data_IF_068776577314
#
_entry.id   IF_068776577314
#
_cell.length_a   1.000
_cell.length_b   1.000
_cell.length_c   1.000
_cell.angle_alpha   90.00
_cell.angle_beta   90.00
_cell.angle_gamma   90.00
#
_symmetry.space_group_name_H-M   'P 1'
#
loop_
_entity.id
_entity.type
_entity.pdbx_description
1 polymer ?
#
# COMPACT_ATOMS: atom_id res chain seq x y z
N UNK A 1 42.04 -7.36 -53.95
CA UNK A 1 41.26 -6.92 -52.68
C UNK A 1 39.94 -6.83 -52.68
N UNK A 2 39.10 -7.43 -52.02
CA UNK A 2 37.82 -7.80 -52.66
C UNK A 2 36.66 -6.71 -51.74
N UNK A 3 35.98 -5.84 -52.29
CA UNK A 3 34.69 -5.51 -51.91
C UNK A 3 33.88 -6.04 -50.35
N UNK A 4 34.66 -7.08 -50.04
CA UNK A 4 33.92 -7.97 -49.11
C UNK A 4 34.84 -7.22 -47.59
N UNK A 5 35.60 -6.68 -47.64
CA UNK A 5 36.17 -6.23 -45.94
C UNK A 5 35.80 -5.45 -45.62
N UNK A 6 34.80 -4.13 -46.63
CA UNK A 6 34.21 -2.66 -46.03
C UNK A 6 32.91 -3.61 -45.58
N UNK A 7 32.16 -3.81 -45.66
CA UNK A 7 30.98 -4.15 -44.63
C UNK A 7 30.90 -5.11 -43.58
N UNK A 8 31.67 -5.40 -42.85
CA UNK A 8 32.40 -5.85 -41.52
C UNK A 8 32.53 -4.79 -40.93
N UNK A 9 32.30 -3.13 -40.56
CA UNK A 9 32.64 -2.02 -39.84
C UNK A 9 30.84 -2.11 -39.29
N UNK A 10 31.72 -2.68 -38.30
CA UNK A 10 30.61 -2.80 -36.92
C UNK A 10 29.44 -2.10 -36.80
N UNK A 11 28.16 -2.72 -36.75
CA UNK A 11 26.96 -2.60 -36.03
C UNK A 11 27.60 -2.65 -34.86
N UNK A 12 27.90 -1.70 -34.26
CA UNK A 12 28.60 -2.00 -32.02
C UNK A 12 26.77 -2.11 -32.16
N UNK A 13 26.03 -3.35 -31.84
CA UNK A 13 25.14 -3.84 -30.86
C UNK A 13 25.25 -3.20 -29.85
N UNK A 14 24.67 -1.83 -29.24
CA UNK A 14 24.72 -1.31 -28.09
C UNK A 14 24.03 -2.20 -27.42
N UNK A 15 24.44 -3.19 -26.72
CA UNK A 15 23.87 -4.54 -25.82
C UNK A 15 23.72 -3.48 -24.92
N UNK A 16 22.06 -3.11 -24.65
CA UNK A 16 21.21 -2.61 -23.54
C UNK A 16 21.40 -3.21 -22.90
N UNK A 17 21.49 -3.40 -21.27
CA UNK A 17 20.82 -4.56 -20.32
C UNK A 17 19.70 -4.40 -20.39
N UNK A 18 18.84 -5.43 -19.58
CA UNK A 18 17.30 -5.36 -19.19
C UNK A 18 16.63 -4.03 -18.68
N UNK A 19 17.48 -3.73 -17.64
CA UNK A 19 17.15 -2.53 -17.27
C UNK A 19 16.82 -1.18 -17.84
N UNK A 20 18.18 -0.88 -18.89
CA UNK A 20 17.69 0.33 -20.11
C UNK A 20 16.67 0.12 -20.47
N UNK A 21 16.38 -0.94 -21.16
CA UNK A 21 15.21 -1.44 -22.00
C UNK A 21 13.86 -1.29 -21.36
N UNK A 22 14.00 -2.12 -20.06
CA UNK A 22 12.86 -1.95 -19.13
C UNK A 22 12.31 -0.04 -18.96
N UNK A 23 13.12 0.49 -18.61
CA UNK A 23 13.08 2.32 -18.59
C UNK A 23 12.78 2.65 -19.62
N UNK A 24 13.35 2.66 -21.04
CA UNK A 24 13.26 2.79 -22.10
C UNK A 24 11.68 2.95 -22.12
N UNK A 25 11.24 1.51 -22.06
CA UNK A 25 9.75 1.21 -22.94
C UNK A 25 9.08 1.94 -21.63
N UNK A 26 8.83 2.14 -20.52
CA UNK A 26 8.36 2.90 -19.35
C UNK A 26 8.33 4.41 -19.76
N UNK A 27 9.36 4.87 -20.02
CA UNK A 27 9.50 6.08 -20.36
C UNK A 27 8.38 6.67 -21.66
N UNK A 28 8.41 5.62 -23.23
CA UNK A 28 7.98 5.91 -23.76
C UNK A 28 6.15 5.61 -24.01
N UNK A 29 5.51 4.66 -22.41
CA UNK A 29 4.44 4.64 -22.27
C UNK A 29 3.61 5.90 -21.73
N UNK A 30 3.23 6.71 -22.42
CA UNK A 30 2.46 7.82 -21.56
C UNK A 30 1.59 7.65 -20.51
N UNK A 31 1.07 6.86 -20.54
CA UNK A 31 -0.01 6.24 -19.48
C UNK A 31 0.91 5.71 -18.35
N UNK A 32 1.75 4.88 -18.41
CA UNK A 32 2.58 4.48 -17.44
C UNK A 32 3.14 5.30 -16.62
N UNK A 33 3.60 6.57 -17.63
CA UNK A 33 4.69 7.58 -16.55
C UNK A 33 3.49 8.12 -15.95
N UNK A 34 2.29 8.60 -16.65
CA UNK A 34 1.19 9.59 -15.73
C UNK A 34 0.55 8.42 -14.37
N UNK A 35 0.25 7.42 -14.83
CA UNK A 35 -0.11 6.95 -13.30
C UNK A 35 1.23 6.59 -12.71
N UNK A 36 2.38 6.56 -13.09
CA UNK A 36 3.32 6.72 -12.11
C UNK A 36 3.36 7.93 -11.13
N UNK A 37 3.42 8.92 -11.96
CA UNK A 37 3.57 10.52 -11.16
C UNK A 37 2.70 10.54 -10.32
N UNK A 38 1.11 10.22 -10.58
CA UNK A 38 -0.47 10.25 -10.05
C UNK A 38 -0.02 9.12 -8.29
N UNK A 39 0.60 7.83 -8.53
CA UNK A 39 0.96 7.02 -7.76
C UNK A 39 1.97 7.68 -6.81
N UNK A 40 3.14 8.22 -6.90
CA UNK A 40 4.35 8.94 -6.21
C UNK A 40 3.62 9.94 -5.64
N UNK A 41 2.53 10.90 -6.37
CA UNK A 41 2.05 11.79 -5.28
C UNK A 41 0.93 11.48 -4.03
N UNK A 42 0.26 10.67 -4.56
CA UNK A 42 -0.21 9.75 -3.17
C UNK A 42 0.49 9.60 -2.49
N UNK A 43 1.59 8.62 -2.98
CA UNK A 43 2.46 8.45 -1.70
C UNK A 43 2.97 9.65 -0.88
N UNK A 44 3.69 9.99 -1.50
CA UNK A 44 4.07 11.49 -0.68
C UNK A 44 3.51 12.55 0.02
N UNK A 45 2.22 12.70 -0.70
CA UNK A 45 1.20 13.04 0.46
C UNK A 45 1.13 12.54 1.56
N UNK A 46 0.70 11.25 1.13
CA UNK A 46 0.18 10.48 2.78
C UNK A 46 1.59 10.53 3.39
N UNK A 47 2.54 10.23 3.06
CA UNK A 47 3.67 10.41 4.07
C UNK A 47 4.14 11.54 4.90
N UNK A 48 4.00 12.51 4.17
CA UNK A 48 4.36 13.98 4.08
C UNK A 48 3.17 14.57 5.14
N UNK A 49 1.85 13.91 5.20
CA UNK A 49 0.58 14.31 6.29
C UNK A 49 0.87 15.17 7.16
N UNK A 50 2.03 14.59 8.24
CA UNK A 50 2.51 15.32 9.70
C UNK A 50 2.72 16.64 9.33
N UNK A 51 3.36 16.87 7.90
CA UNK A 51 4.19 18.25 7.57
C UNK A 51 2.91 18.99 7.26
N UNK A 52 2.01 18.35 5.90
CA UNK A 52 0.85 19.20 5.62
C UNK A 52 0.15 19.72 6.60
N UNK A 53 -0.70 18.58 7.30
CA UNK A 53 -1.51 19.02 8.98
C UNK A 53 -1.20 20.07 9.69
N UNK A 54 0.42 20.23 10.14
CA UNK A 54 0.92 21.14 10.54
C UNK A 54 0.92 22.40 9.88
N UNK A 55 1.50 22.54 8.66
CA UNK A 55 1.50 23.90 8.08
C UNK A 55 0.09 24.35 7.89
N UNK A 56 -0.92 23.76 8.21
CA UNK A 56 -2.44 23.79 7.93
C UNK A 56 -2.99 24.38 9.36
N UNK A 57 -2.14 24.33 10.38
CA UNK A 57 -2.93 23.92 11.32
C UNK A 57 -3.70 22.90 12.20
N UNK A 58 -3.61 22.04 11.39
CA UNK A 58 -4.97 21.42 11.47
C UNK A 58 -4.11 20.14 12.26
N UNK A 59 -4.92 19.15 13.47
CA UNK A 59 -4.55 18.41 14.04
C UNK A 59 -5.22 16.99 14.00
N UNK A 60 -4.65 15.64 13.96
CA UNK A 60 -5.28 14.24 13.61
C UNK A 60 -5.76 14.19 14.97
N UNK A 61 -7.49 14.05 14.25
CA UNK A 61 -8.53 13.29 15.26
C UNK A 61 -9.03 14.17 16.19
N UNK A 62 -8.87 15.76 15.94
CA UNK A 62 -9.17 16.73 16.73
C UNK A 62 -10.76 17.04 15.85
N UNK A 63 -11.74 17.21 16.52
CA UNK A 63 -12.73 17.58 16.21
C UNK A 63 -13.55 19.21 16.15
N UNK A 64 -14.01 19.26 15.59
CA UNK A 64 -14.86 21.06 15.04
C UNK A 64 -16.07 21.41 15.24
N UNK A 65 -16.55 21.17 16.68
CA UNK A 65 -17.86 21.18 17.08
C UNK A 65 -18.54 22.20 16.42
N UNK A 66 -17.54 23.58 16.47
CA UNK A 66 -18.39 25.04 15.62
C UNK A 66 -18.34 24.75 14.22
N UNK A 67 -18.20 23.36 13.35
CA UNK A 67 -18.10 23.79 12.13
C UNK A 67 -19.31 22.56 11.47
N UNK A 68 -19.84 22.26 12.97
CA UNK A 68 -21.40 21.05 12.22
C UNK A 68 -22.52 22.00 13.43
N UNK A 69 -23.66 22.15 12.73
CA UNK A 69 -24.92 22.84 13.00
C UNK A 69 -25.10 21.23 14.44
N UNK A 70 -26.59 21.85 14.99
CA UNK A 70 -27.08 21.46 16.14
C UNK A 70 -27.53 19.73 15.42
N UNK A 71 -28.25 19.40 14.22
CA UNK A 71 -28.31 18.03 13.41
C UNK A 71 -27.24 17.21 13.33
N UNK A 72 -25.78 18.14 13.60
CA UNK A 72 -23.99 17.21 13.39
C UNK A 72 -23.97 17.37 11.98
N UNK A 73 -24.79 18.13 11.06
CA UNK A 73 -24.28 18.57 9.60
C UNK A 73 -23.20 19.79 9.57
N UNK A 74 -21.99 19.73 8.82
CA UNK A 74 -21.21 20.46 8.46
C UNK A 74 -22.32 21.93 7.92
N UNK A 75 -21.56 22.44 8.40
CA UNK A 75 -22.04 23.95 8.19
C UNK A 75 -21.71 24.88 7.17
N UNK A 76 -22.26 25.06 5.98
CA UNK A 76 -21.50 25.55 5.05
C UNK A 76 -21.86 24.93 3.41
N UNK A 77 -21.38 25.60 2.60
CA UNK A 77 -21.63 25.03 1.29
C UNK A 77 -19.97 23.83 1.26
N UNK A 78 -20.72 22.48 0.40
CA UNK A 78 -20.05 21.19 -0.12
C UNK A 78 -19.05 20.96 1.12
N UNK A 79 -19.88 20.44 2.15
CA UNK A 79 -19.40 20.15 3.24
C UNK A 79 -18.48 20.54 4.40
N UNK A 80 -18.87 22.04 4.32
CA UNK A 80 -17.88 23.05 5.57
C UNK A 80 -16.74 23.65 4.94
N UNK A 81 -15.86 23.62 3.20
CA UNK A 81 -15.09 23.72 2.62
C UNK A 81 -14.94 25.28 2.80
N UNK A 82 -13.45 25.30 3.75
CA UNK A 82 -12.85 26.74 4.27
C UNK A 82 -11.24 26.69 3.97
N UNK A 83 -10.77 28.01 4.10
CA UNK A 83 -9.22 27.79 4.63
C UNK A 83 -9.16 26.98 5.27
N UNK A 84 -9.72 26.64 6.87
CA UNK A 84 -9.53 26.55 7.65
C UNK A 84 -9.40 24.56 7.70
N UNK A 85 -10.76 24.45 7.00
CA UNK A 85 -11.02 23.01 6.46
C UNK A 85 -10.69 22.85 5.03
N UNK A 86 -9.74 22.39 4.06
CA UNK A 86 -9.74 22.49 2.53
C UNK A 86 -10.68 21.72 1.75
N UNK A 87 -10.88 20.59 2.67
CA UNK A 87 -11.86 19.73 2.42
C UNK A 87 -12.95 19.39 3.06
N UNK A 88 -13.76 20.59 4.14
CA UNK A 88 -14.65 20.31 4.87
C UNK A 88 -14.45 19.32 5.79
N UNK A 89 -15.53 19.13 6.81
CA UNK A 89 -15.45 18.50 7.64
C UNK A 89 -16.58 16.92 7.76
N UNK A 90 -16.67 16.47 8.34
CA UNK A 90 -17.56 14.54 8.16
C UNK A 90 -18.80 15.11 9.47
N UNK A 91 -19.69 14.86 8.63
CA UNK A 91 -21.40 14.40 9.75
C UNK A 91 -21.22 14.01 11.09
N UNK A 92 -21.35 14.47 11.90
CA UNK A 92 -21.54 13.86 13.31
C UNK A 92 -20.24 14.10 14.39
N UNK A 93 -18.91 13.33 13.49
CA UNK A 93 -18.05 14.39 14.68
C UNK A 93 -17.18 15.62 14.62
N UNK A 94 -17.64 16.38 13.17
CA UNK A 94 -16.93 17.65 12.92
C UNK A 94 -15.22 17.41 13.03
N UNK A 95 -14.82 15.79 12.54
CA UNK A 95 -13.73 15.82 12.24
C UNK A 95 -13.11 16.39 10.74
N UNK A 96 -12.04 17.15 10.57
CA UNK A 96 -11.62 17.67 9.62
C UNK A 96 -11.02 16.16 8.18
N UNK A 97 -11.79 16.72 6.81
CA UNK A 97 -11.92 15.00 6.06
C UNK A 97 -10.22 15.33 5.27
N UNK A 98 -9.43 16.54 5.03
CA UNK A 98 -8.03 16.53 5.05
C UNK A 98 -7.16 15.34 5.76
N UNK A 99 -7.53 15.92 6.83
CA UNK A 99 -6.54 15.06 7.50
C UNK A 99 -6.88 13.33 7.79
N UNK A 100 -8.11 13.22 7.86
CA UNK A 100 -8.38 12.34 7.86
C UNK A 100 -7.92 11.47 6.71
N UNK A 101 -8.22 11.75 5.25
CA UNK A 101 -7.76 11.31 4.27
C UNK A 101 -5.87 11.04 3.90
N UNK A 102 -5.62 12.24 4.65
CA UNK A 102 -4.20 12.17 4.45
C UNK A 102 -2.97 10.77 5.80
N UNK A 103 -4.16 10.76 6.67
CA UNK A 103 -3.37 9.95 7.63
C UNK A 103 -4.13 8.79 7.48
N UNK A 104 -5.24 8.73 6.76
CA UNK A 104 -6.04 7.22 6.50
C UNK A 104 -5.13 6.53 5.40
N UNK A 105 -4.58 7.28 4.43
CA UNK A 105 -3.87 6.80 3.29
C UNK A 105 -2.66 6.67 3.49
N UNK A 106 -1.89 7.18 4.81
CA UNK A 106 -0.50 6.88 5.12
C UNK A 106 -0.89 5.97 5.85
N UNK A 107 -1.51 4.70 6.71
CA UNK A 107 -1.85 3.64 7.18
C UNK A 107 -1.93 2.84 5.62
N UNK A 108 -2.93 2.99 4.95
CA UNK A 108 -3.33 2.04 3.73
C UNK A 108 -2.00 1.96 2.83
N UNK A 109 -1.14 2.80 2.79
CA UNK A 109 0.14 2.58 1.93
C UNK A 109 1.36 2.00 2.83
N UNK A 110 1.39 2.55 4.55
CA UNK A 110 2.24 1.56 5.24
C UNK A 110 1.58 -0.08 4.97
N UNK A 111 0.94 -0.53 5.30
CA UNK A 111 0.16 -1.96 5.33
C UNK A 111 0.21 -2.25 3.62
N UNK A 112 0.52 -2.02 2.91
CA UNK A 112 0.10 -2.26 1.60
C UNK A 112 1.74 -2.15 0.96
N UNK A 113 2.60 -1.76 1.56
CA UNK A 113 4.25 -1.77 1.38
C UNK A 113 4.76 -2.98 2.12
N UNK A 114 4.30 -3.19 3.35
CA UNK A 114 4.85 -3.94 4.41
C UNK A 114 4.40 -5.32 3.89
N UNK A 115 3.21 -5.08 3.71
CA UNK A 115 2.69 -6.55 2.79
C UNK A 115 3.10 -7.46 1.44
N UNK A 116 2.90 -5.90 0.45
CA UNK A 116 3.89 -6.69 -0.50
C UNK A 116 5.06 -6.80 -0.58
N UNK A 117 5.80 -6.66 0.37
CA UNK A 117 7.81 -6.75 0.43
C UNK A 117 7.74 -8.07 1.35
N UNK A 118 6.48 -8.53 2.47
CA UNK A 118 6.35 -9.55 3.14
C UNK A 118 5.85 -10.89 2.30
N UNK A 119 5.00 -10.84 1.96
CA UNK A 119 4.39 -11.89 0.48
C UNK A 119 5.52 -11.83 -0.57
N UNK A 120 5.77 -11.43 -1.03
CA UNK A 120 6.79 -11.45 -2.41
C UNK A 120 8.21 -12.21 -1.35
N UNK A 121 9.16 -11.27 -0.43
CA UNK A 121 9.84 -12.15 -0.06
C UNK A 121 9.42 -13.59 0.33
N UNK A 122 8.86 -13.97 1.52
CA UNK A 122 7.78 -15.41 2.00
C UNK A 122 7.44 -16.27 0.59
N UNK A 123 7.30 -15.69 -0.52
CA UNK A 123 6.75 -16.80 -1.58
C UNK A 123 7.74 -17.05 -2.59
N UNK A 124 8.34 -16.01 -2.77
CA UNK A 124 10.24 -16.03 -2.83
C UNK A 124 10.83 -17.10 -2.26
N UNK A 125 10.83 -16.98 -1.31
CA UNK A 125 11.82 -18.36 -0.40
C UNK A 125 11.05 -19.73 -0.74
N UNK A 126 9.94 -19.73 0.40
CA UNK A 126 8.75 -21.02 -0.38
C UNK A 126 8.81 -22.12 -1.84
N UNK A 127 8.81 -20.83 -2.86
CA UNK A 127 9.03 -21.17 -4.36
C UNK A 127 10.24 -21.42 -4.73
N UNK A 128 11.39 -21.40 -4.02
CA UNK A 128 12.97 -21.77 -3.88
C UNK A 128 12.62 -22.86 -3.29
N UNK A 129 12.65 -22.83 -2.19
CA UNK A 129 12.46 -24.35 -1.13
C UNK A 129 11.62 -25.41 -2.22
N UNK A 130 10.41 -25.15 -2.70
CA UNK A 130 10.04 -26.37 -2.97
C UNK A 130 10.56 -26.53 -4.46
N UNK A 131 10.76 -25.62 -5.25
CA UNK A 131 11.77 -25.63 -6.69
C UNK A 131 12.73 -26.33 -6.16
N UNK A 132 13.30 -26.45 -5.17
CA UNK A 132 14.68 -27.36 -5.35
C UNK A 132 14.61 -28.48 -4.63
N UNK A 133 13.70 -28.63 -3.80
CA UNK A 133 13.36 -29.70 -2.96
C UNK A 133 11.74 -31.22 -3.55
N UNK A 134 11.32 -30.29 -4.63
CA UNK A 134 10.95 -31.17 -5.44
C UNK A 134 10.05 -32.70 -4.43
N UNK A 135 8.89 -32.71 -4.93
CA UNK A 135 8.18 -34.23 -4.35
C UNK A 135 7.11 -33.89 -2.92
N UNK A 136 7.99 -34.53 -2.01
CA UNK A 136 7.31 -33.88 -0.44
C UNK A 136 6.79 -32.68 -0.14
N UNK A 137 7.52 -32.18 -0.43
CA UNK A 137 7.59 -30.60 -0.06
C UNK A 137 6.96 -30.16 -0.62
N UNK A 138 6.96 -30.23 -1.92
CA UNK A 138 5.66 -29.88 -3.19
C UNK A 138 4.43 -30.05 -2.45
N UNK A 139 4.61 -31.70 -2.42
CA UNK A 139 2.99 -32.07 -1.88
C UNK A 139 2.78 -31.42 -1.03
N UNK A 140 3.06 -31.01 0.12
CA UNK A 140 3.22 -30.68 1.59
C UNK A 140 2.23 -29.24 1.85
N UNK A 141 3.89 -28.59 0.86
CA UNK A 141 3.27 -26.85 0.65
C UNK A 141 1.97 -26.53 -0.37
N UNK A 142 2.05 -27.48 -1.63
CA UNK A 142 0.49 -26.92 -2.00
C UNK A 142 -0.58 -27.60 -1.33
N UNK A 143 -0.31 -28.66 -0.20
CA UNK A 143 -1.86 -28.93 -0.05
C UNK A 143 -2.35 -28.16 1.45
N UNK A 144 -1.20 -27.39 1.52
CA UNK A 144 -1.05 -26.53 2.41
C UNK A 144 -2.02 -24.90 2.06
N UNK A 145 -1.19 -24.75 0.93
CA UNK A 145 -1.89 -23.48 0.43
C UNK A 145 -3.04 -23.75 -0.01
N UNK A 146 -3.49 -24.95 -0.43
CA UNK A 146 -4.78 -25.24 -0.96
C UNK A 146 -6.11 -25.39 0.33
N UNK A 147 -5.14 -25.48 1.50
CA UNK A 147 -6.10 -25.74 2.76
C UNK A 147 -6.28 -24.21 3.02
N UNK A 148 -5.28 -23.37 2.92
CA UNK A 148 -5.41 -21.71 3.71
C UNK A 148 -6.66 -21.27 2.17
N UNK A 149 -6.48 -21.08 0.96
CA UNK A 149 -7.19 -20.86 0.10
C UNK A 149 -9.02 -21.31 0.19
N UNK A 150 -8.98 -22.55 0.58
CA UNK A 150 -10.05 -22.79 1.27
C UNK A 150 -11.12 -22.05 1.73
N UNK A 151 -10.81 -20.98 2.61
CA UNK A 151 -11.33 -20.35 3.96
C UNK A 151 -11.53 -19.18 2.68
N UNK A 152 -13.14 -18.64 2.83
CA UNK A 152 -13.38 -17.61 2.96
C UNK A 152 -12.50 -16.03 3.43
N UNK A 153 -11.42 -15.75 2.48
CA UNK A 153 -10.56 -14.51 3.53
C UNK A 153 -11.01 -13.42 4.35
N UNK A 154 -12.05 -12.63 3.80
CA UNK A 154 -13.45 -11.81 4.41
C UNK A 154 -14.02 -12.39 5.97
N UNK A 155 -14.23 -13.76 6.27
CA UNK A 155 -14.82 -14.44 7.08
C UNK A 155 -13.61 -14.35 8.19
N UNK A 156 -12.12 -14.91 7.87
CA UNK A 156 -11.19 -15.07 8.19
C UNK A 156 -11.21 -13.74 8.78
N UNK A 157 -10.88 -12.90 8.52
CA UNK A 157 -10.52 -11.23 8.69
C UNK A 157 -11.18 -10.51 9.95
N UNK A 158 -12.66 -11.12 9.94
CA UNK A 158 -13.82 -10.60 10.99
C UNK A 158 -14.14 -11.32 11.94
N UNK A 159 -13.72 -12.82 11.39
CA UNK A 159 -13.62 -13.73 12.77
C UNK A 159 -12.38 -13.81 13.81
N UNK A 160 -11.17 -13.58 12.99
CA UNK A 160 -10.00 -13.54 13.97
C UNK A 160 -9.44 -12.14 13.87
N UNK A 161 -9.57 -11.01 13.67
CA UNK A 161 -8.78 -9.60 13.65
C UNK A 161 -9.14 -9.30 15.43
N UNK A 162 -10.09 -9.37 15.98
CA UNK A 162 -10.18 -8.52 17.62
C UNK A 162 -9.19 -9.94 18.19
N UNK A 163 -9.49 -11.08 18.19
CA UNK A 163 -9.14 -12.26 18.80
C UNK A 163 -7.44 -11.78 18.71
N UNK A 164 -6.81 -11.78 17.53
CA UNK A 164 -5.56 -11.74 17.50
C UNK A 164 -5.07 -10.49 17.91
N UNK A 165 -5.45 -9.30 17.45
CA UNK A 165 -5.25 -7.94 18.02
C UNK A 165 -5.12 -8.03 19.70
N UNK A 166 -6.08 -8.72 20.23
CA UNK A 166 -5.04 -9.01 21.71
C UNK A 166 -4.41 -9.65 22.11
N UNK A 167 -4.31 -10.52 21.04
CA UNK A 167 -3.38 -11.83 21.50
C UNK A 167 -1.75 -10.92 21.47
N UNK A 168 -1.79 -10.12 19.89
CA UNK A 168 -0.95 -8.88 19.51
C UNK A 168 -0.01 -7.83 20.76
N UNK A 169 -1.43 -7.40 21.43
CA UNK A 169 -1.28 -6.14 22.58
C UNK A 169 -1.27 -7.20 24.40
N UNK A 170 -1.53 -8.33 23.98
CA UNK A 170 -1.18 -9.08 25.89
C UNK A 170 0.39 -9.57 25.46
N UNK A 171 0.54 -10.00 24.10
CA UNK A 171 2.03 -10.40 24.69
C UNK A 171 3.21 -9.21 23.97
N UNK A 172 2.70 -7.89 24.72
CA UNK A 172 3.41 -6.47 23.95
C UNK A 172 4.22 -6.54 23.07
N UNK A 173 3.65 -6.78 21.52
CA UNK A 173 4.65 -6.46 20.43
C UNK A 173 4.31 -5.42 20.28
N UNK A 174 2.72 -5.03 19.98
CA UNK A 174 2.53 -3.86 19.94
C UNK A 174 1.17 -3.43 20.51
N UNK A 175 0.53 -2.29 20.32
CA UNK A 175 -0.44 -2.08 20.95
C UNK A 175 -1.22 -0.80 19.72
N UNK A 176 -2.59 -1.09 20.22
CA UNK A 176 -3.46 0.33 19.29
C UNK A 176 -3.72 0.08 18.12
N UNK A 177 -3.33 0.53 17.10
CA UNK A 177 -2.98 0.98 15.79
C UNK A 177 -1.72 0.18 15.04
N UNK A 178 -0.53 -0.28 15.82
CA UNK A 178 0.21 -1.02 15.84
C UNK A 178 -0.51 -2.32 15.92
N UNK A 179 -0.96 -2.86 16.37
CA UNK A 179 -1.22 -3.97 16.78
C UNK A 179 -2.16 -4.92 15.47
N UNK A 180 -3.18 -3.90 15.39
CA UNK A 180 -3.82 -3.55 13.83
C UNK A 180 -3.34 -3.85 12.60
N UNK A 181 -2.35 -2.96 12.25
CA UNK A 181 -1.51 -3.27 11.44
C UNK A 181 -0.78 -4.42 11.19
N UNK A 182 -0.38 -5.20 12.22
CA UNK A 182 0.68 -5.81 12.06
C UNK A 182 -0.87 -6.92 12.14
N UNK A 183 -1.83 -7.42 12.59
CA UNK A 183 -2.59 -8.37 12.33
C UNK A 183 -2.98 -8.17 11.07
N UNK A 184 -3.37 -7.34 10.44
CA UNK A 184 -3.66 -6.75 8.90
C UNK A 184 -2.43 -7.72 7.82
N UNK A 185 -1.65 -7.20 8.15
CA UNK A 185 -0.38 -7.81 7.44
C UNK A 185 -0.14 -9.32 7.35
N UNK A 186 -0.62 -9.93 8.37
CA UNK A 186 -0.64 -11.39 8.46
C UNK A 186 -1.41 -11.58 7.69
N UNK A 187 -3.05 -11.41 7.67
CA UNK A 187 -3.71 -11.44 6.83
C UNK A 187 -3.24 -11.31 5.24
N UNK A 188 -3.06 -10.32 4.65
CA UNK A 188 -2.84 -9.95 3.68
C UNK A 188 -1.59 -10.83 3.40
N UNK A 189 -0.71 -11.45 3.64
CA UNK A 189 0.42 -12.12 3.63
C UNK A 189 0.12 -13.77 3.27
N UNK A 190 -1.20 -13.67 4.31
CA UNK A 190 -1.48 -15.84 4.27
C UNK A 190 -2.96 -15.84 3.18
N UNK A 191 -3.32 -15.03 3.28
CA UNK A 191 -5.19 -14.77 2.54
C UNK A 191 -4.94 -13.77 1.31
N UNK A 192 -3.63 -12.80 1.08
CA UNK A 192 -4.23 -12.00 -0.31
C UNK A 192 -3.37 -12.02 -1.11
#
# INVERSE_FOLDING_TARGET
MSKTDEVVEAVEVVQRTPRQIAWARFKRNRAGVISGYVALFFIVAAFAAPIITKLLGLKNGATYPEAIDEQSFPIGKFGGMSLEHPLGVEPGAGRDLLTMLLYGSRISFSVAIITTFTSIGLGMLIGITVGYFRGKVDAIVGRFSDFLLSFPSTFMIIALSLPLVQRVEALGIAKDNGARIIVLVIFFVFFG
#
